data_IF_004005161042
#
_entry.id   IF_004005161042
#
_cell.length_a   1.000
_cell.length_b   1.000
_cell.length_c   1.000
_cell.angle_alpha   90.00
_cell.angle_beta   90.00
_cell.angle_gamma   90.00
#
_symmetry.space_group_name_H-M   'P 1'
#
loop_
_entity.id
_entity.type
_entity.pdbx_description
1 polymer ?
#
# COMPACT_ATOMS: atom_id res chain seq x y z
N UNK A 1 -16.21 -9.45 24.04
CA UNK A 1 -15.12 -9.01 23.06
C UNK A 1 -15.25 -7.50 22.45
N UNK A 2 -14.75 -6.15 23.10
CA UNK A 2 -14.85 -5.56 21.82
C UNK A 2 -13.35 -5.54 20.89
N UNK A 3 -13.97 -5.71 19.68
CA UNK A 3 -12.79 -5.67 18.89
C UNK A 3 -11.51 -3.91 18.95
N UNK A 4 -10.46 -4.48 18.94
CA UNK A 4 -9.77 -3.58 19.54
C UNK A 4 -9.91 -2.30 18.40
N UNK A 5 -10.13 -0.94 18.23
CA UNK A 5 -10.35 0.18 17.16
C UNK A 5 -8.95 0.29 17.03
N UNK A 6 -8.07 -0.32 17.40
CA UNK A 6 -6.66 -0.40 17.25
C UNK A 6 -5.76 -1.30 16.49
N UNK A 7 -6.55 -2.49 15.84
CA UNK A 7 -6.46 -3.11 14.66
C UNK A 7 -6.70 -2.22 13.34
N UNK A 8 -6.34 -1.37 13.31
CA UNK A 8 -6.00 -0.48 12.48
C UNK A 8 -4.40 -0.97 11.76
N UNK A 9 -4.46 -1.93 11.05
CA UNK A 9 -3.54 -2.41 10.14
C UNK A 9 -2.96 -0.98 9.61
N UNK A 10 -2.18 -0.87 9.90
CA UNK A 10 -1.41 0.49 8.70
C UNK A 10 -1.25 0.52 7.23
N UNK A 11 -2.88 0.24 6.77
CA UNK A 11 -2.89 0.20 5.45
C UNK A 11 -2.63 0.84 4.61
N UNK A 12 -1.06 0.76 3.99
CA UNK A 12 -0.12 1.65 3.38
C UNK A 12 -0.78 1.21 2.02
N UNK A 13 -0.88 2.63 1.36
CA UNK A 13 -1.41 3.35 -0.50
C UNK A 13 0.19 3.08 -1.15
N UNK A 14 0.37 1.73 -1.83
CA UNK A 14 1.60 2.00 -3.08
C UNK A 14 0.84 2.09 -4.34
N UNK A 15 1.69 2.95 -5.12
CA UNK A 15 1.21 3.05 -6.57
C UNK A 15 2.23 2.80 -7.54
N UNK A 16 1.94 2.01 -8.17
CA UNK A 16 2.94 1.56 -9.06
C UNK A 16 3.76 2.31 -10.11
N UNK A 17 4.98 2.53 -10.32
CA UNK A 17 5.37 3.70 -11.60
C UNK A 17 5.50 3.69 -12.50
N UNK A 18 4.92 2.19 -12.97
CA UNK A 18 4.65 1.83 -14.85
C UNK A 18 3.42 1.67 -14.87
N UNK A 19 2.15 1.54 -14.36
CA UNK A 19 0.92 1.45 -14.73
C UNK A 19 0.05 2.16 -14.23
N UNK A 20 0.65 2.54 -13.22
CA UNK A 20 0.01 3.95 -12.35
C UNK A 20 -1.55 3.22 -11.57
N UNK A 21 -1.26 2.13 -11.13
CA UNK A 21 -1.69 1.08 -10.19
C UNK A 21 -1.63 1.07 -9.08
N UNK A 22 -3.18 1.62 -8.13
CA UNK A 22 -2.66 1.96 -6.50
C UNK A 22 -3.54 0.61 -5.81
N UNK A 23 -2.64 0.36 -4.84
CA UNK A 23 -3.07 -0.94 -4.10
C UNK A 23 -2.86 -0.70 -2.73
N UNK A 24 -3.47 -0.97 -1.80
CA UNK A 24 -3.64 -0.79 -0.69
C UNK A 24 -3.59 -2.20 0.05
N UNK A 25 -2.19 -2.24 1.22
CA UNK A 25 -1.45 -3.64 1.64
C UNK A 25 -0.65 -2.64 2.90
N UNK A 26 -1.15 -3.70 3.89
CA UNK A 26 -0.63 -3.32 4.98
C UNK A 26 1.18 -3.26 5.64
N UNK A 27 1.44 -4.22 4.50
CA UNK A 27 3.44 -4.32 3.94
C UNK A 27 3.28 -3.99 2.46
N UNK A 28 4.76 -3.83 2.32
CA UNK A 28 4.77 -3.10 0.75
C UNK A 28 5.52 -5.03 0.14
N UNK A 29 4.14 -5.29 -0.52
CA UNK A 29 4.24 -6.26 -1.55
C UNK A 29 5.60 -6.00 -2.44
N UNK A 30 6.62 -5.48 -2.92
CA UNK A 30 7.29 -5.06 -3.73
C UNK A 30 7.04 -5.14 -5.40
N UNK A 31 6.01 -5.30 -5.69
CA UNK A 31 6.15 -5.87 -7.05
C UNK A 31 4.24 -5.22 -7.56
N UNK A 32 3.87 -4.72 -8.68
CA UNK A 32 2.63 -4.72 -9.07
C UNK A 32 1.94 -5.86 -9.29
N UNK A 33 0.54 -6.43 -9.11
CA UNK A 33 -0.06 -7.45 -9.16
C UNK A 33 -0.63 -7.47 -10.96
N UNK A 34 -0.50 -5.79 -11.21
CA UNK A 34 -1.15 -5.52 -12.37
C UNK A 34 -0.21 -5.81 -13.85
N UNK A 35 0.68 -5.22 -13.62
CA UNK A 35 2.11 -5.25 -14.71
C UNK A 35 3.02 -5.54 -14.41
N UNK A 36 3.60 -6.28 -12.93
CA UNK A 36 5.04 -6.78 -12.53
C UNK A 36 5.52 -5.52 -12.33
N UNK A 37 5.21 -4.61 -12.08
CA UNK A 37 6.52 -3.62 -12.17
C UNK A 37 6.89 -3.12 -10.87
N UNK A 38 7.61 -2.23 -10.28
CA UNK A 38 7.31 -1.35 -9.18
C UNK A 38 6.95 -0.46 -8.43
N UNK A 39 6.71 -1.24 -7.34
CA UNK A 39 5.01 -0.22 -6.44
C UNK A 39 6.02 0.58 -5.44
N UNK A 40 5.38 1.95 -5.56
CA UNK A 40 5.92 2.72 -4.55
C UNK A 40 5.55 3.06 -3.04
N UNK A 41 5.58 3.07 -1.85
CA UNK A 41 5.20 3.75 -0.88
C UNK A 41 4.59 4.86 -1.21
N UNK A 42 3.39 5.48 -1.39
CA UNK A 42 2.79 6.84 -1.33
C UNK A 42 1.80 7.14 -0.33
N UNK A 43 2.13 6.16 0.96
CA UNK A 43 0.89 6.37 1.67
C UNK A 43 1.59 7.66 3.08
N UNK A 44 2.75 7.77 3.06
CA UNK A 44 3.71 9.32 3.35
C UNK A 44 3.39 10.72 2.45
N UNK A 45 2.70 11.32 2.80
CA UNK A 45 3.30 12.50 2.50
C UNK A 45 3.96 13.29 3.05
N UNK A 46 5.37 13.46 1.96
CA UNK A 46 6.66 14.02 1.99
C UNK A 46 5.93 15.72 2.25
N UNK A 47 6.26 16.01 3.36
CA UNK A 47 6.61 17.58 3.98
C UNK A 47 7.10 18.43 3.65
#
# INVERSE_FOLDING_TARGET
>A
MRPDPYHTGTVRIFECRECSARTEAEHSPGTCPECGGDLQDISVPRE
#
